data_IF_791069795612
#
_entry.id   IF_791069795612
#
_cell.length_a   1.000
_cell.length_b   1.000
_cell.length_c   1.000
_cell.angle_alpha   90.00
_cell.angle_beta   90.00
_cell.angle_gamma   90.00
#
_symmetry.space_group_name_H-M   'P 1'
#
loop_
_entity.id
_entity.type
_entity.pdbx_description
1 polymer ?
#
# COMPACT_ATOMS: atom_id res chain seq x y z
N UNK A 1 -36.67 20.36 -0.81
CA UNK A 1 -35.81 19.65 -0.73
C UNK A 1 -36.25 18.22 -1.92
N UNK A 2 -37.31 17.84 -1.59
CA UNK A 2 -37.62 16.95 -2.70
C UNK A 2 -37.68 17.08 -4.17
N UNK A 3 -38.79 18.77 -4.24
CA UNK A 3 -39.16 19.06 -5.97
C UNK A 3 -37.83 19.45 -6.93
N UNK A 4 -36.35 19.36 -6.18
CA UNK A 4 -35.11 19.96 -6.88
C UNK A 4 -34.26 18.65 -7.36
N UNK A 5 -34.52 17.70 -6.83
CA UNK A 5 -34.07 16.23 -7.53
C UNK A 5 -34.54 15.52 -8.99
N UNK A 6 -35.74 15.80 -9.28
CA UNK A 6 -36.34 15.66 -10.81
C UNK A 6 -35.95 16.78 -11.57
N UNK A 7 -35.76 18.11 -11.28
CA UNK A 7 -35.23 19.01 -12.32
C UNK A 7 -34.03 19.41 -12.35
N UNK A 8 -32.98 18.88 -11.71
CA UNK A 8 -31.57 18.45 -11.60
C UNK A 8 -30.96 17.59 -12.80
N UNK A 9 -32.07 16.06 -12.63
CA UNK A 9 -31.60 15.14 -12.98
C UNK A 9 -32.42 14.94 -15.00
N UNK A 10 -33.47 16.23 -15.43
CA UNK A 10 -33.48 16.36 -16.45
C UNK A 10 -32.91 17.23 -17.24
N UNK A 11 -32.40 18.38 -15.97
CA UNK A 11 -31.13 19.36 -17.07
C UNK A 11 -30.33 18.42 -17.16
N UNK A 12 -29.85 17.40 -16.88
CA UNK A 12 -28.46 16.39 -16.70
C UNK A 12 -28.75 15.61 -18.25
N UNK A 13 -29.66 14.98 -18.05
CA UNK A 13 -30.24 14.45 -19.61
C UNK A 13 -30.24 15.26 -20.45
N UNK A 14 -30.85 16.45 -20.65
CA UNK A 14 -30.56 17.32 -21.74
C UNK A 14 -29.61 17.58 -22.24
N UNK A 15 -28.79 17.76 -20.89
CA UNK A 15 -26.89 18.55 -21.29
C UNK A 15 -27.38 19.84 -21.41
N UNK A 16 -28.42 20.75 -20.56
CA UNK A 16 -28.44 21.92 -20.41
C UNK A 16 -27.02 22.61 -19.28
N UNK A 17 -26.67 23.59 -19.99
CA UNK A 17 -25.56 24.35 -19.33
C UNK A 17 -23.94 23.75 -19.91
N UNK A 18 -23.07 24.41 -19.21
CA UNK A 18 -21.77 23.35 -19.22
C UNK A 18 -21.31 22.48 -18.60
N UNK A 19 -20.43 22.07 -18.74
CA UNK A 19 -19.44 21.09 -17.53
C UNK A 19 -19.58 21.71 -16.02
N UNK A 20 -19.42 22.83 -16.06
CA UNK A 20 -19.98 23.42 -14.54
C UNK A 20 -20.90 23.08 -13.95
N UNK A 21 -21.84 23.93 -14.41
CA UNK A 21 -23.58 23.29 -14.39
C UNK A 21 -23.53 22.22 -14.08
N UNK A 22 -23.34 21.03 -14.96
CA UNK A 22 -23.25 19.34 -14.87
C UNK A 22 -22.27 18.85 -13.06
N UNK A 23 -21.23 19.20 -13.05
CA UNK A 23 -20.42 19.60 -12.33
C UNK A 23 -21.40 20.04 -10.68
N UNK A 24 -21.65 20.89 -10.37
CA UNK A 24 -22.46 21.55 -9.76
C UNK A 24 -24.26 20.48 -9.23
N UNK A 25 -24.60 20.21 -10.36
CA UNK A 25 -25.75 19.33 -10.14
C UNK A 25 -25.00 17.70 -9.93
N UNK A 26 -24.42 17.44 -10.39
CA UNK A 26 -23.76 15.77 -10.00
C UNK A 26 -23.65 16.30 -8.42
N UNK A 27 -22.92 17.08 -7.89
CA UNK A 27 -22.23 16.86 -6.23
C UNK A 27 -23.58 17.26 -5.52
N UNK A 28 -24.58 18.23 -5.92
CA UNK A 28 -25.48 18.34 -5.33
C UNK A 28 -26.41 16.68 -5.13
N UNK A 29 -26.72 16.17 -5.79
CA UNK A 29 -27.40 14.81 -6.16
C UNK A 29 -26.74 13.85 -5.12
N UNK A 30 -25.08 14.01 -5.33
CA UNK A 30 -24.69 13.06 -3.99
C UNK A 30 -24.45 13.33 -2.84
N UNK A 31 -25.21 14.72 -2.57
CA UNK A 31 -25.46 15.70 -1.28
C UNK A 31 -26.53 14.88 -0.98
N UNK A 32 -27.55 15.02 -1.46
CA UNK A 32 -28.77 13.77 -1.83
C UNK A 32 -29.22 12.80 -1.71
N UNK A 33 -27.52 11.78 -1.06
CA UNK A 33 -27.29 10.68 -1.04
C UNK A 33 -27.94 9.79 -2.27
N UNK A 34 -28.07 10.76 -3.24
CA UNK A 34 -28.26 9.41 -4.48
C UNK A 34 -27.07 8.57 -5.45
N UNK A 35 -27.51 7.26 -5.21
CA UNK A 35 -26.31 6.28 -6.15
C UNK A 35 -25.69 7.17 -7.33
N UNK A 36 -24.68 7.11 -7.57
CA UNK A 36 -23.98 7.29 -9.00
C UNK A 36 -24.66 6.24 -10.40
N UNK A 37 -25.13 5.32 -9.75
CA UNK A 37 -26.13 4.18 -10.78
C UNK A 37 -26.91 4.83 -11.02
N UNK A 38 -27.97 5.23 -10.07
CA UNK A 38 -29.21 5.96 -10.00
C UNK A 38 -29.23 7.01 -11.31
N UNK A 39 -28.31 7.80 -10.99
CA UNK A 39 -27.84 9.15 -11.72
C UNK A 39 -27.46 8.55 -13.15
N UNK A 40 -26.89 7.53 -13.25
CA UNK A 40 -26.78 6.98 -14.73
C UNK A 40 -27.65 6.37 -15.63
N UNK A 41 -28.53 5.79 -14.93
CA UNK A 41 -29.99 5.49 -15.35
C UNK A 41 -30.98 6.73 -15.78
N UNK A 42 -30.56 7.75 -14.90
CA UNK A 42 -31.83 8.48 -15.15
C UNK A 42 -31.39 9.76 -16.05
N UNK A 43 -30.01 9.73 -16.39
CA UNK A 43 -29.69 10.88 -16.92
C UNK A 43 -28.25 10.29 -18.21
N UNK A 44 -27.58 9.30 -18.28
CA UNK A 44 -26.90 8.44 -19.47
C UNK A 44 -25.31 8.92 -18.65
N UNK A 45 -25.08 9.71 -17.58
CA UNK A 45 -23.76 9.99 -17.67
C UNK A 45 -23.12 8.64 -16.69
N UNK A 46 -21.92 8.56 -17.05
CA UNK A 46 -21.50 7.01 -16.58
C UNK A 46 -20.83 7.64 -15.11
N UNK A 47 -20.59 6.98 -14.35
CA UNK A 47 -20.53 7.30 -12.56
C UNK A 47 -18.77 7.86 -12.89
N UNK A 48 -17.92 7.24 -13.63
CA UNK A 48 -16.56 7.93 -13.69
C UNK A 48 -16.18 9.34 -13.91
N UNK A 49 -17.60 9.41 -15.12
CA UNK A 49 -17.57 10.98 -15.53
C UNK A 49 -18.85 11.63 -14.38
N UNK A 50 -19.30 11.52 -13.53
CA UNK A 50 -20.15 12.01 -12.75
C UNK A 50 -18.72 12.19 -11.37
N UNK A 51 -18.20 11.46 -11.48
CA UNK A 51 -16.99 11.90 -10.42
C UNK A 51 -16.29 13.07 -10.96
N UNK A 52 -15.45 12.98 -11.89
CA UNK A 52 -14.90 13.70 -12.69
C UNK A 52 -15.08 15.15 -12.69
N UNK A 53 -16.73 15.07 -12.90
CA UNK A 53 -17.27 16.93 -12.57
C UNK A 53 -17.41 17.05 -11.81
N UNK A 54 -17.86 16.66 -10.67
CA UNK A 54 -18.31 16.64 -9.30
C UNK A 54 -17.07 17.55 -8.56
N UNK A 55 -15.74 16.51 -8.56
CA UNK A 55 -14.58 17.03 -8.34
C UNK A 55 -13.98 18.41 -8.96
N UNK A 56 -14.06 18.10 -10.12
CA UNK A 56 -13.26 19.44 -10.84
C UNK A 56 -14.69 20.78 -10.92
N UNK A 57 -15.31 20.64 -10.81
CA UNK A 57 -16.59 21.64 -9.75
C UNK A 57 -15.86 22.31 -8.36
N UNK A 58 -15.44 21.65 -7.67
CA UNK A 58 -14.94 22.01 -6.27
C UNK A 58 -13.49 22.31 -6.54
N UNK A 59 -12.86 22.11 -7.76
CA UNK A 59 -11.56 23.09 -7.79
C UNK A 59 -11.79 23.96 -8.52
N UNK A 60 -13.22 24.26 -9.50
CA UNK A 60 -13.63 25.42 -10.09
C UNK A 60 -14.30 26.49 -8.82
N UNK A 61 -14.75 25.94 -8.03
CA UNK A 61 -14.76 26.56 -7.15
C UNK A 61 -13.67 27.32 -6.44
N UNK A 62 -12.45 26.67 -6.12
CA UNK A 62 -11.30 27.11 -5.52
C UNK A 62 -10.75 28.18 -6.19
N UNK A 63 -10.91 28.33 -7.36
CA UNK A 63 -10.76 29.52 -8.45
C UNK A 63 -11.35 30.79 -8.35
N UNK A 64 -12.06 31.06 -7.82
CA UNK A 64 -13.61 32.16 -7.97
C UNK A 64 -12.30 33.48 -7.74
N UNK A 65 -11.43 33.70 -7.28
CA UNK A 65 -10.76 34.58 -6.95
C UNK A 65 -9.36 34.92 -8.26
N UNK A 66 -9.50 34.18 -9.40
CA UNK A 66 -8.65 33.70 -10.77
C UNK A 66 -8.98 34.97 -11.28
N UNK A 67 -8.20 35.53 -11.81
CA UNK A 67 -8.41 36.55 -13.25
C UNK A 67 -9.30 36.33 -13.94
N UNK A 68 -10.38 36.89 -14.83
CA UNK A 68 -11.51 36.46 -15.61
C UNK A 68 -11.06 35.60 -16.87
N UNK A 69 -10.02 36.04 -17.49
CA UNK A 69 -9.22 35.60 -18.35
C UNK A 69 -8.95 33.64 -18.40
N UNK A 70 -8.74 32.96 -16.87
CA UNK A 70 -8.30 32.06 -16.61
C UNK A 70 -9.68 31.45 -16.37
N UNK A 71 -10.59 32.51 -15.67
CA UNK A 71 -11.36 31.26 -15.91
C UNK A 71 -12.48 31.18 -16.97
N UNK A 72 -12.49 31.77 -18.17
CA UNK A 72 -13.16 32.18 -18.93
C UNK A 72 -12.54 30.84 -19.93
N UNK A 73 -11.02 31.03 -19.85
CA UNK A 73 -10.34 29.59 -20.36
C UNK A 73 -10.65 28.19 -19.85
N UNK A 74 -11.35 28.27 -18.83
CA UNK A 74 -11.68 26.64 -18.42
C UNK A 74 -12.96 26.13 -18.71
N UNK A 75 -13.97 27.91 -18.65
CA UNK A 75 -15.58 27.79 -18.53
C UNK A 75 -16.42 26.84 -19.72
N UNK A 76 -15.50 26.48 -20.86
CA UNK A 76 -16.29 25.90 -21.78
C UNK A 76 -15.55 23.61 -21.55
N UNK A 77 -14.49 23.79 -21.25
CA UNK A 77 -13.85 22.61 -21.65
C UNK A 77 -12.65 22.24 -20.24
N UNK A 78 -13.01 22.57 -19.53
CA UNK A 78 -11.45 23.14 -18.94
C UNK A 78 -11.86 21.33 -17.21
N UNK A 79 -13.09 20.90 -17.42
CA UNK A 79 -13.18 19.76 -16.70
C UNK A 79 -11.65 18.81 -16.16
N UNK A 80 -11.47 18.35 -17.34
CA UNK A 80 -10.42 17.31 -17.27
C UNK A 80 -8.92 17.59 -16.96
N UNK A 81 -8.88 18.86 -16.84
CA UNK A 81 -7.48 19.65 -16.45
C UNK A 81 -7.86 19.83 -15.32
N UNK A 82 -9.18 20.53 -14.66
CA UNK A 82 -9.14 21.06 -13.52
C UNK A 82 -9.25 19.83 -12.76
N UNK A 83 -9.74 18.24 -12.95
CA UNK A 83 -9.90 17.71 -11.95
C UNK A 83 -8.19 16.71 -11.67
N UNK A 84 -7.34 16.95 -12.28
CA UNK A 84 -5.80 16.90 -12.27
C UNK A 84 -5.23 17.58 -10.81
N UNK A 85 -5.73 18.90 -10.88
CA UNK A 85 -5.37 19.61 -9.76
C UNK A 85 -5.83 19.54 -8.30
N UNK A 86 -6.63 18.32 -8.09
CA UNK A 86 -7.59 17.88 -7.16
C UNK A 86 -6.66 18.16 -5.84
N UNK A 87 -5.59 16.92 -6.22
CA UNK A 87 -4.46 16.68 -5.12
C UNK A 87 -3.89 17.74 -4.40
N UNK A 88 -4.06 19.39 -5.00
CA UNK A 88 -3.51 20.15 -4.53
C UNK A 88 -4.25 21.27 -3.20
N UNK A 89 -3.47 21.64 -2.50
CA UNK A 89 -3.88 22.74 -2.09
C UNK A 89 -4.07 23.92 -2.47
N UNK A 90 -5.52 24.30 -1.87
CA UNK A 90 -6.52 25.79 -2.51
C UNK A 90 -5.35 26.86 -3.08
N UNK A 91 -4.29 27.14 -2.53
CA UNK A 91 -3.17 28.66 -3.23
C UNK A 91 -2.33 27.88 -3.92
N UNK A 92 -2.26 26.62 -4.05
CA UNK A 92 -1.45 25.94 -5.26
C UNK A 92 -2.33 25.41 -6.25
N UNK A 93 -3.72 25.25 -5.99
CA UNK A 93 -4.49 25.17 -7.40
C UNK A 93 -4.93 26.89 -8.42
N UNK A 94 -4.89 27.83 -7.97
CA UNK A 94 -5.16 28.98 -8.37
C UNK A 94 -3.82 29.32 -9.13
N UNK A 95 -2.42 29.46 -8.47
CA UNK A 95 -1.25 29.03 -9.08
C UNK A 95 -1.28 28.42 -10.08
N UNK A 96 -1.30 26.95 -10.30
CA UNK A 96 -1.27 26.25 -11.03
C UNK A 96 -2.42 26.75 -12.41
N UNK A 97 -3.56 26.95 -12.16
CA UNK A 97 -4.81 26.96 -12.84
C UNK A 97 -4.28 28.09 -13.63
N UNK A 98 -3.74 29.59 -13.15
CA UNK A 98 -2.68 30.31 -14.13
C UNK A 98 -1.68 29.76 -14.88
N UNK A 99 -0.93 29.28 -14.33
CA UNK A 99 -0.03 28.62 -15.15
C UNK A 99 -0.80 27.96 -16.67
N UNK A 100 -1.50 26.73 -16.13
CA UNK A 100 -1.70 26.41 -17.42
C UNK A 100 -2.46 26.71 -17.87
N UNK A 101 -3.60 27.81 -17.82
CA UNK A 101 -4.04 28.59 -18.77
C UNK A 101 -3.28 29.40 -19.72
N UNK A 102 -2.42 30.17 -19.29
CA UNK A 102 -0.95 30.78 -19.67
C UNK A 102 -0.23 30.22 -21.01
N UNK A 103 0.10 28.64 -20.47
CA UNK A 103 0.44 28.18 -21.24
C UNK A 103 -0.30 27.36 -22.14
N UNK A 104 -1.67 27.46 -22.08
CA UNK A 104 -2.44 26.37 -22.90
C UNK A 104 -2.35 24.64 -22.83
N UNK A 105 -1.98 24.81 -21.62
CA UNK A 105 -1.78 23.18 -21.43
C UNK A 105 -3.08 22.40 -21.40
N UNK A 106 -3.03 20.76 -21.69
CA UNK A 106 -4.01 20.15 -21.86
C UNK A 106 -4.16 19.10 -20.04
N UNK A 107 -5.11 18.10 -20.16
CA UNK A 107 -4.79 17.35 -18.70
C UNK A 107 -3.86 16.66 -17.99
N UNK A 108 -3.01 16.09 -19.57
CA UNK A 108 -1.77 15.59 -19.17
C UNK A 108 -0.52 16.18 -18.81
N UNK A 109 -0.69 17.17 -18.90
CA UNK A 109 0.47 18.55 -18.60
C UNK A 109 0.25 18.89 -17.08
N UNK A 110 -1.23 19.20 -16.70
CA UNK A 110 -1.93 19.70 -15.48
C UNK A 110 -1.63 18.68 -14.69
N UNK A 111 -1.32 16.86 -14.73
CA UNK A 111 -1.39 15.86 -14.23
C UNK A 111 -0.27 16.13 -13.19
N UNK A 112 0.66 16.23 -14.81
CA UNK A 112 2.35 16.54 -14.91
C UNK A 112 2.60 17.60 -13.29
N UNK A 113 2.10 18.64 -14.01
CA UNK A 113 1.98 19.54 -12.99
C UNK A 113 1.81 19.38 -11.63
N UNK A 114 0.72 19.05 -11.32
CA UNK A 114 -0.16 18.48 -10.27
C UNK A 114 0.74 17.29 -9.03
N UNK A 115 1.44 16.55 -9.95
CA UNK A 115 2.46 15.78 -9.20
C UNK A 115 3.96 16.20 -8.85
N UNK A 116 4.33 16.75 -9.73
CA UNK A 116 5.51 17.89 -9.53
C UNK A 116 5.27 18.78 -8.48
N UNK A 117 4.50 19.81 -8.18
CA UNK A 117 3.82 20.63 -7.16
C UNK A 117 4.11 19.71 -5.81
N UNK A 118 3.28 18.93 -5.82
CA UNK A 118 2.68 17.57 -4.70
C UNK A 118 4.43 17.19 -4.14
N UNK A 119 4.92 16.43 -4.94
CA UNK A 119 6.37 16.21 -4.66
C UNK A 119 7.25 17.18 -4.23
N UNK A 120 7.44 18.51 -4.63
CA UNK A 120 7.77 19.46 -3.90
C UNK A 120 7.66 19.76 -2.33
N UNK A 121 6.04 20.00 -2.36
CA UNK A 121 5.44 19.98 -1.41
C UNK A 121 5.97 19.29 0.13
N UNK A 122 6.68 18.09 -0.47
CA UNK A 122 6.43 17.21 0.70
C UNK A 122 8.27 17.22 0.89
N UNK A 123 9.12 17.80 0.81
CA UNK A 123 10.54 18.42 0.52
C UNK A 123 10.55 19.14 2.21
N UNK A 124 11.10 18.92 3.16
CA UNK A 124 11.32 19.70 3.96
C UNK A 124 12.06 20.78 4.10
N UNK A 125 13.04 20.60 2.88
CA UNK A 125 13.80 22.14 2.44
C UNK A 125 13.91 22.21 1.21
N UNK A 126 13.67 22.92 0.09
CA UNK A 126 13.69 23.06 -1.37
C UNK A 126 15.27 23.32 -1.64
N UNK A 127 15.67 22.87 -2.88
CA UNK A 127 17.38 23.43 -3.35
C UNK A 127 17.12 24.58 -3.34
N UNK A 128 18.19 25.09 -3.21
CA UNK A 128 18.84 26.25 -3.45
C UNK A 128 18.31 27.04 -4.75
N UNK A 129 17.15 28.16 -4.74
CA UNK A 129 17.17 28.48 -6.33
C UNK A 129 15.70 28.13 -6.92
N UNK A 130 15.16 27.38 -6.15
CA UNK A 130 13.71 26.97 -6.12
C UNK A 130 13.09 27.21 -5.36
N UNK A 131 11.52 27.76 -5.94
CA UNK A 131 10.55 27.74 -5.00
C UNK A 131 9.30 27.16 -4.66
N UNK A 132 8.57 27.11 -3.86
CA UNK A 132 7.54 25.87 -3.48
C UNK A 132 6.26 26.39 -4.38
N UNK A 133 6.44 27.18 -5.66
CA UNK A 133 5.25 27.40 -6.69
C UNK A 133 5.19 26.67 -7.75
N UNK A 134 3.97 26.65 -8.19
CA UNK A 134 3.46 24.97 -8.98
C UNK A 134 5.04 24.96 -10.39
N UNK A 135 4.85 26.13 -10.93
CA UNK A 135 6.15 26.75 -11.92
C UNK A 135 7.34 26.16 -11.88
N UNK A 136 8.07 26.43 -10.23
CA UNK A 136 9.52 26.21 -9.72
C UNK A 136 9.28 24.61 -9.45
N UNK A 137 8.17 24.54 -9.25
CA UNK A 137 8.19 22.62 -8.85
C UNK A 137 8.27 21.73 -10.12
N UNK A 138 8.06 21.91 -11.37
CA UNK A 138 7.96 21.59 -12.79
C UNK A 138 9.37 21.73 -13.03
N UNK A 139 10.06 23.14 -12.98
CA UNK A 139 11.30 23.54 -13.44
C UNK A 139 12.37 23.29 -12.77
N UNK A 140 11.97 22.54 -11.16
CA UNK A 140 12.77 21.56 -10.44
C UNK A 140 12.88 19.80 -10.75
N UNK A 141 11.75 19.71 -10.91
CA UNK A 141 11.77 18.19 -11.72
C UNK A 141 12.28 18.07 -13.16
N UNK A 142 12.38 19.20 -13.89
CA UNK A 142 13.15 19.17 -15.07
C UNK A 142 14.73 19.52 -14.96
N UNK A 143 15.09 19.75 -13.79
CA UNK A 143 16.11 20.00 -13.27
C UNK A 143 17.33 18.88 -13.10
N UNK A 144 16.37 18.10 -12.36
CA UNK A 144 16.55 16.58 -11.30
C UNK A 144 16.42 15.48 -12.55
N UNK A 145 15.79 15.67 -13.72
CA UNK A 145 15.84 14.44 -14.69
C UNK A 145 16.78 15.41 -15.86
N UNK A 146 17.07 16.09 -16.01
CA UNK A 146 18.09 16.80 -17.30
C UNK A 146 19.47 16.48 -16.89
N UNK A 147 19.91 16.18 -15.33
CA UNK A 147 21.16 16.30 -14.96
C UNK A 147 21.49 14.54 -15.44
N UNK A 148 20.48 14.06 -15.74
CA UNK A 148 20.17 12.52 -16.03
C UNK A 148 20.44 11.86 -17.50
N UNK A 149 19.28 12.88 -18.11
CA UNK A 149 19.53 12.68 -19.40
C UNK A 149 20.69 12.82 -20.19
N UNK A 150 21.15 11.23 -21.18
CA UNK A 150 22.47 11.50 -21.64
C UNK A 150 21.83 12.02 -23.27
N UNK A 151 20.75 11.89 -23.39
CA UNK A 151 20.58 12.33 -25.38
C UNK A 151 19.90 13.73 -25.02
N UNK A 152 20.82 14.68 -26.12
CA UNK A 152 20.86 15.71 -25.97
C UNK A 152 19.80 16.50 -26.19
N UNK A 153 19.06 15.36 -27.29
CA UNK A 153 17.53 16.12 -27.82
C UNK A 153 16.64 16.11 -27.03
N UNK A 154 16.39 14.91 -26.07
CA UNK A 154 15.56 14.62 -25.16
C UNK A 154 16.08 16.20 -23.52
N UNK A 155 17.04 16.21 -23.79
CA UNK A 155 17.46 17.11 -22.21
C UNK A 155 16.98 18.39 -22.64
N UNK A 156 17.14 19.08 -23.77
CA UNK A 156 17.38 19.83 -24.47
C UNK A 156 15.75 20.32 -24.84
N UNK A 157 14.62 19.32 -24.74
CA UNK A 157 13.37 19.95 -25.01
C UNK A 157 13.02 19.67 -23.57
N UNK A 158 13.23 19.13 -22.76
CA UNK A 158 12.84 19.20 -21.29
C UNK A 158 13.00 20.76 -20.64
N UNK A 159 14.26 20.84 -20.68
CA UNK A 159 14.68 22.15 -20.35
C UNK A 159 13.75 23.62 -20.83
N UNK A 160 13.74 23.54 -22.14
CA UNK A 160 12.97 24.41 -22.74
C UNK A 160 11.62 24.48 -22.19
N UNK A 161 10.87 23.29 -21.53
CA UNK A 161 9.74 23.05 -20.91
C UNK A 161 9.61 23.83 -19.54
N UNK A 162 10.33 23.60 -18.94
CA UNK A 162 10.88 23.87 -17.23
C UNK A 162 11.61 25.25 -17.36
N UNK A 163 12.00 25.98 -18.84
CA UNK A 163 12.19 27.53 -18.91
C UNK A 163 10.85 28.35 -19.29
N UNK A 164 9.70 27.46 -19.72
CA UNK A 164 8.65 27.76 -19.96
C UNK A 164 7.42 28.01 -18.66
N UNK A 165 7.85 27.10 -17.50
CA UNK A 165 7.11 27.12 -16.85
C UNK A 165 7.64 27.98 -15.04
N UNK A 166 8.96 28.19 -15.20
CA UNK A 166 9.74 28.43 -13.97
C UNK A 166 9.33 30.11 -13.92
N UNK A 167 8.89 30.20 -12.51
CA UNK A 167 7.68 31.82 -12.27
C UNK A 167 9.39 32.25 -11.64
N UNK A 168 10.04 31.40 -10.66
CA UNK A 168 11.37 32.55 -10.29
C UNK A 168 12.58 32.81 -11.23
N UNK A 169 13.45 33.48 -11.25
CA UNK A 169 14.66 34.08 -12.35
C UNK A 169 15.65 33.19 -11.86
N UNK A 170 15.83 32.74 -10.22
CA UNK A 170 16.69 31.58 -10.05
C UNK A 170 16.84 30.31 -10.18
N UNK A 171 15.24 29.64 -10.89
CA UNK A 171 14.75 28.42 -11.05
C UNK A 171 15.61 28.84 -12.71
N UNK A 172 15.15 30.12 -13.44
CA UNK A 172 15.20 29.92 -14.51
C UNK A 172 17.02 29.85 -15.03
N UNK A 173 17.98 30.44 -14.23
CA UNK A 173 19.47 30.29 -14.13
C UNK A 173 19.74 29.44 -14.09
N UNK A 174 19.41 28.37 -13.15
CA UNK A 174 19.95 27.11 -12.70
C UNK A 174 19.62 26.24 -13.94
N UNK A 175 18.23 26.08 -14.77
CA UNK A 175 18.14 25.06 -15.63
C UNK A 175 18.79 25.63 -16.85
N UNK A 176 18.96 27.32 -17.07
CA UNK A 176 19.94 27.75 -18.45
C UNK A 176 21.38 27.12 -17.59
N UNK A 177 21.76 26.87 -16.68
CA UNK A 177 23.05 26.25 -15.97
C UNK A 177 23.32 25.66 -17.05
N UNK A 178 22.29 23.92 -17.48
CA UNK A 178 22.70 22.87 -17.68
C UNK A 178 23.01 22.87 -19.28
N UNK A 179 22.45 23.82 -19.93
CA UNK A 179 22.71 23.96 -20.87
C UNK A 179 24.36 23.92 -21.80
N UNK A 180 24.87 25.29 -20.73
CA UNK A 180 26.35 25.70 -20.92
C UNK A 180 27.07 24.67 -20.07
N UNK A 181 26.50 23.95 -19.13
CA UNK A 181 28.11 23.05 -18.86
C UNK A 181 28.15 22.27 -19.39
N UNK A 182 29.60 22.07 -20.19
CA UNK A 182 30.01 21.36 -20.72
C UNK A 182 29.93 19.98 -19.77
N UNK A 183 29.90 18.51 -20.60
CA UNK A 183 29.13 17.84 -19.85
C UNK A 183 30.60 17.23 -19.52
N UNK A 184 30.46 17.29 -18.28
CA UNK A 184 31.89 17.08 -17.18
C UNK A 184 31.60 15.02 -17.68
N UNK A 185 33.14 14.84 -17.28
CA UNK A 185 33.53 13.73 -17.50
C UNK A 185 32.44 12.73 -16.45
N UNK A 186 32.05 12.02 -16.97
CA UNK A 186 30.71 11.10 -15.88
C UNK A 186 31.24 10.99 -14.67
N UNK A 187 31.69 11.46 -13.63
CA UNK A 187 32.18 11.09 -12.14
C UNK A 187 31.85 9.85 -11.82
N UNK A 188 32.03 8.75 -11.70
CA UNK A 188 32.15 7.82 -11.49
C UNK A 188 30.76 7.57 -10.56
N UNK A 189 29.90 7.32 -11.03
CA UNK A 189 28.85 7.47 -10.01
C UNK A 189 28.66 6.34 -9.17
N UNK A 190 28.68 6.61 -8.29
CA UNK A 190 28.05 5.38 -6.88
C UNK A 190 27.33 4.62 -7.85
N UNK A 191 27.35 3.00 -7.43
CA UNK A 191 26.83 1.61 -7.80
C UNK A 191 25.42 1.60 -7.36
N UNK A 192 24.04 1.98 -7.49
CA UNK A 192 22.87 2.35 -6.89
C UNK A 192 22.94 1.22 -6.41
N UNK A 193 22.54 1.49 -4.88
CA UNK A 193 22.66 0.33 -3.59
C UNK A 193 20.87 -0.57 -4.38
N UNK A 194 21.14 -1.79 -3.68
CA UNK A 194 19.81 -2.64 -4.11
C UNK A 194 18.49 -2.16 -3.63
N UNK A 195 17.71 -1.10 -3.37
CA UNK A 195 16.92 -1.10 -2.42
C UNK A 195 15.52 -2.34 -2.67
N UNK A 196 15.32 -2.65 -1.55
CA UNK A 196 14.40 -4.14 -1.32
C UNK A 196 12.64 -3.11 -0.64
N UNK A 197 11.63 -3.03 -1.18
CA UNK A 197 10.67 -2.73 0.04
C UNK A 197 9.61 -3.44 0.17
N UNK A 198 10.14 -4.42 1.55
CA UNK A 198 8.69 -4.88 2.00
C UNK A 198 6.78 -4.43 1.73
N UNK A 199 5.94 -4.90 1.07
CA UNK A 199 4.82 -4.50 0.52
C UNK A 199 3.88 -5.43 2.32
N UNK A 200 2.76 -4.73 2.01
CA UNK A 200 1.68 -4.94 2.95
C UNK A 200 0.75 -6.60 2.73
N UNK A 201 1.54 -6.60 1.60
CA UNK A 201 0.95 -8.10 0.56
C UNK A 201 2.28 -9.10 1.12
N UNK A 202 3.78 -8.83 1.67
CA UNK A 202 4.67 -9.62 1.40
C UNK A 202 4.76 -10.20 3.34
N UNK A 203 3.83 -10.13 4.11
CA UNK A 203 3.49 -10.75 5.25
C UNK A 203 4.49 -11.19 6.13
N UNK A 204 4.81 -9.75 7.24
CA UNK A 204 5.39 -10.38 8.24
C UNK A 204 5.94 -11.78 8.79
N UNK A 205 7.25 -12.30 8.55
CA UNK A 205 7.38 -13.85 8.85
C UNK A 205 7.23 -13.33 10.91
N UNK A 206 6.39 -15.16 11.59
CA UNK A 206 6.28 -14.76 12.59
C UNK A 206 7.13 -15.30 13.54
N UNK A 207 7.71 -15.19 14.43
CA UNK A 207 9.09 -15.65 15.04
C UNK A 207 8.20 -16.19 16.18
N UNK A 208 8.58 -17.72 16.45
CA UNK A 208 8.25 -18.00 17.55
C UNK A 208 9.18 -18.80 18.60
N UNK A 209 8.84 -19.16 19.67
CA UNK A 209 10.43 -19.82 20.57
C UNK A 209 9.59 -21.09 20.70
N UNK A 210 11.02 -22.00 20.37
CA UNK A 210 11.08 -23.38 19.82
C UNK A 210 11.04 -23.83 21.39
N UNK A 211 10.17 -24.32 22.53
CA UNK A 211 10.42 -24.92 23.41
C UNK A 211 10.42 -26.14 23.94
N UNK A 212 10.66 -26.90 23.37
CA UNK A 212 11.61 -28.50 22.92
C UNK A 212 10.73 -29.43 21.77
N UNK A 213 10.61 -30.75 22.15
CA UNK A 213 10.01 -31.74 21.58
C UNK A 213 9.79 -32.80 22.09
N UNK A 214 8.18 -33.03 21.61
CA UNK A 214 7.79 -33.91 21.85
C UNK A 214 8.46 -35.61 22.51
N UNK A 215 8.05 -36.31 23.71
CA UNK A 215 7.12 -35.61 24.67
C UNK A 215 7.73 -35.16 25.68
N UNK A 216 6.64 -33.85 26.30
CA UNK A 216 7.00 -32.78 27.12
C UNK A 216 6.67 -33.09 28.51
N UNK A 217 6.84 -32.75 29.30
CA UNK A 217 6.42 -32.88 30.54
C UNK A 217 5.33 -31.87 31.11
N UNK A 218 5.98 -30.44 30.40
CA UNK A 218 5.35 -28.95 30.56
C UNK A 218 5.08 -27.84 29.35
N UNK A 219 4.15 -27.24 29.18
CA UNK A 219 4.72 -26.15 28.25
C UNK A 219 4.67 -25.37 28.89
N UNK A 220 6.14 -24.63 28.41
CA UNK A 220 6.54 -23.07 29.26
C UNK A 220 5.91 -22.22 27.74
N UNK A 221 5.30 -21.64 28.65
CA UNK A 221 4.34 -20.43 27.92
C UNK A 221 5.02 -18.90 28.18
N UNK A 222 5.97 -18.53 27.26
CA UNK A 222 6.48 -17.09 27.75
C UNK A 222 5.33 -16.20 27.68
N UNK A 223 5.55 -14.98 28.63
CA UNK A 223 4.78 -14.38 28.73
C UNK A 223 4.48 -13.19 27.31
N UNK A 224 3.08 -12.79 27.23
CA UNK A 224 2.61 -11.80 26.00
C UNK A 224 3.41 -11.51 25.88
N UNK A 225 3.80 -10.99 24.64
CA UNK A 225 5.17 -9.94 24.26
C UNK A 225 4.08 -8.94 23.42
N UNK A 226 4.67 -7.49 23.49
CA UNK A 226 3.83 -6.59 23.20
C UNK A 226 3.77 -6.22 21.47
N UNK A 227 2.75 -5.97 20.56
CA UNK A 227 3.18 -6.05 19.76
C UNK A 227 4.28 -5.35 19.00
N UNK A 228 4.76 -5.94 18.13
CA UNK A 228 6.66 -5.45 17.33
C UNK A 228 6.90 -3.82 17.61
N UNK A 229 7.57 -3.46 18.63
CA UNK A 229 8.25 -1.79 18.97
C UNK A 229 8.84 -1.83 17.93
N UNK A 230 9.14 -2.42 16.87
CA UNK A 230 10.33 -1.90 16.06
C UNK A 230 9.47 -2.15 14.43
N UNK A 231 10.25 -1.11 13.71
CA UNK A 231 9.30 -1.22 12.12
C UNK A 231 10.04 -2.44 11.05
N UNK A 232 10.53 -3.14 11.62
CA UNK A 232 11.64 -4.28 11.16
C UNK A 232 11.32 -5.48 11.88
N UNK A 233 10.72 -5.58 13.10
CA UNK A 233 10.08 -6.30 13.92
C UNK A 233 10.99 -6.81 14.67
N UNK A 234 12.57 -5.99 14.94
CA UNK A 234 13.00 -6.90 15.08
C UNK A 234 13.25 -7.17 17.06
N UNK A 235 13.65 -7.91 17.27
CA UNK A 235 13.85 -8.59 18.89
C UNK A 235 14.84 -8.99 19.25
N UNK A 236 15.77 -8.49 20.92
CA UNK A 236 16.15 -9.04 21.42
C UNK A 236 15.58 -10.59 22.25
N UNK A 237 16.12 -11.56 21.96
CA UNK A 237 15.85 -12.89 22.09
C UNK A 237 17.13 -14.19 23.12
N UNK A 238 16.67 -14.55 23.90
CA UNK A 238 17.40 -15.57 24.23
C UNK A 238 16.80 -17.03 23.93
N UNK A 239 17.85 -18.09 23.73
CA UNK A 239 17.23 -19.62 23.31
C UNK A 239 16.57 -20.07 21.97
N UNK A 240 16.19 -20.79 21.33
CA UNK A 240 16.14 -21.24 19.77
C UNK A 240 14.71 -20.24 19.25
N UNK A 241 14.83 -20.18 18.47
CA UNK A 241 13.41 -19.78 17.66
C UNK A 241 13.05 -20.03 16.23
N UNK A 242 12.03 -20.13 16.06
CA UNK A 242 11.98 -20.67 14.58
C UNK A 242 11.47 -18.68 14.00
N UNK A 243 11.44 -19.07 12.73
CA UNK A 243 10.61 -18.30 11.78
C UNK A 243 9.79 -18.87 10.78
N UNK A 244 8.61 -18.46 11.03
CA UNK A 244 7.31 -19.25 10.05
C UNK A 244 6.57 -18.00 8.88
N UNK A 245 6.38 -18.33 7.92
CA UNK A 245 5.55 -17.65 7.23
C UNK A 245 4.90 -16.21 8.11
N UNK A 246 4.33 -14.99 7.36
CA UNK A 246 3.32 -14.59 7.94
C UNK A 246 2.00 -14.97 7.46
N UNK A 247 1.31 -16.16 7.81
CA UNK A 247 0.13 -16.77 7.53
C UNK A 247 -0.76 -16.16 8.29
N UNK A 248 -1.89 -15.95 7.87
CA UNK A 248 -2.92 -15.11 8.62
C UNK A 248 -3.18 -15.32 9.93
N UNK A 249 -3.16 -17.24 10.53
CA UNK A 249 -3.33 -17.75 11.88
C UNK A 249 -1.82 -17.30 12.35
N UNK A 250 -1.12 -17.08 12.07
CA UNK A 250 -0.02 -17.23 12.93
C UNK A 250 0.21 -15.74 13.20
N UNK A 251 -0.11 -14.95 12.52
CA UNK A 251 -0.33 -12.98 12.49
C UNK A 251 -1.43 -12.28 14.03
N UNK A 252 -2.26 -12.96 13.93
CA UNK A 252 -3.13 -12.84 15.09
C UNK A 252 -2.63 -13.16 16.44
N UNK A 253 -1.55 -14.06 16.73
CA UNK A 253 -1.17 -14.67 17.68
C UNK A 253 -0.06 -13.66 18.64
N UNK A 254 -0.93 -13.44 19.94
CA UNK A 254 0.18 -12.20 20.82
C UNK A 254 1.81 -13.31 21.84
N UNK A 255 0.76 -14.71 22.12
CA UNK A 255 1.87 -15.51 22.07
C UNK A 255 1.34 -16.65 21.97
N UNK A 256 2.62 -17.24 21.35
CA UNK A 256 2.61 -18.61 21.19
C UNK A 256 3.69 -19.54 20.93
N UNK A 257 3.84 -20.69 21.21
CA UNK A 257 5.39 -21.64 21.43
C UNK A 257 5.50 -22.48 20.06
N UNK A 258 6.73 -23.10 19.39
CA UNK A 258 6.76 -23.75 18.86
C UNK A 258 7.44 -25.04 19.24
N UNK A 259 6.81 -26.24 18.78
CA UNK A 259 7.18 -27.71 19.70
C UNK A 259 7.16 -28.81 18.63
N UNK A 260 8.81 -29.29 18.77
CA UNK A 260 8.90 -30.25 17.63
C UNK A 260 8.35 -31.47 18.16
N UNK A 261 7.98 -32.42 16.71
CA UNK A 261 7.64 -33.97 16.98
C UNK A 261 7.74 -34.69 15.56
N UNK A 262 7.73 -35.59 15.98
CA UNK A 262 8.07 -36.56 14.63
C UNK A 262 6.41 -37.40 14.63
N UNK A 263 5.95 -37.98 13.10
CA UNK A 263 4.82 -38.84 13.26
C UNK A 263 4.76 -39.69 14.36
N UNK A 264 5.47 -40.31 14.92
CA UNK A 264 4.90 -41.53 15.80
C UNK A 264 4.44 -40.73 17.37
N UNK A 265 5.50 -39.65 17.44
CA UNK A 265 5.75 -39.18 18.95
C UNK A 265 3.80 -38.25 18.54
N UNK A 266 3.64 -37.83 17.68
CA UNK A 266 2.51 -36.79 17.42
C UNK A 266 1.66 -37.36 17.40
N UNK A 267 1.78 -38.97 16.60
CA UNK A 267 0.48 -40.00 17.04
C UNK A 267 0.35 -40.85 18.17
N UNK A 268 1.45 -40.76 18.80
CA UNK A 268 1.09 -40.69 20.56
C UNK A 268 0.54 -40.01 21.31
N UNK A 269 0.74 -38.40 20.87
CA UNK A 269 0.45 -37.86 22.26
C UNK A 269 -0.98 -37.23 21.69
N UNK A 270 -1.56 -37.17 20.13
CA UNK A 270 -3.14 -37.20 19.76
C UNK A 270 -3.94 -38.44 19.67
N UNK A 271 -3.35 -39.52 20.05
CA UNK A 271 -4.41 -40.71 18.94
C UNK A 271 -4.33 -40.91 17.41
N UNK A 272 -4.02 -39.54 16.67
CA UNK A 272 -4.10 -39.63 15.22
C UNK A 272 -2.88 -40.63 14.60
N UNK A 273 -3.11 -41.37 13.84
CA UNK A 273 -2.31 -41.53 12.86
C UNK A 273 -2.21 -40.64 12.20
N UNK A 274 -0.95 -39.75 11.32
CA UNK A 274 -0.33 -39.41 10.21
C UNK A 274 -0.01 -40.22 9.10
N UNK A 275 0.10 -39.96 8.13
CA UNK A 275 0.27 -40.77 6.81
C UNK A 275 1.84 -40.34 6.61
N UNK A 276 3.03 -41.41 6.63
CA UNK A 276 4.03 -40.53 6.94
C UNK A 276 4.57 -40.17 5.48
N UNK A 277 5.37 -38.59 5.15
CA UNK A 277 5.74 -38.39 3.64
C UNK A 277 7.13 -39.13 3.74
N UNK A 278 7.67 -39.52 4.07
CA UNK A 278 8.85 -40.70 3.74
C UNK A 278 8.04 -42.53 4.46
N UNK A 279 9.12 -42.99 3.47
CA UNK A 279 8.61 -44.40 3.76
C UNK A 279 9.40 -45.23 4.42
N UNK A 280 10.72 -44.57 4.67
CA UNK A 280 11.93 -45.41 5.25
C UNK A 280 12.09 -44.43 6.59
N UNK A 281 11.67 -44.03 6.83
CA UNK A 281 12.35 -42.47 8.30
C UNK A 281 10.94 -41.94 8.71
N UNK A 282 11.04 -40.99 10.54
CA UNK A 282 10.15 -40.76 10.47
C UNK A 282 10.54 -38.96 10.08
N UNK A 283 9.12 -38.55 9.91
CA UNK A 283 9.02 -37.44 9.70
C UNK A 283 9.14 -36.50 10.86
N UNK A 284 9.93 -35.18 10.74
CA UNK A 284 9.65 -33.99 11.83
C UNK A 284 8.72 -32.77 11.29
N UNK A 285 8.27 -32.73 12.23
CA UNK A 285 6.91 -31.94 12.14
C UNK A 285 7.05 -30.79 13.71
N UNK A 286 6.68 -29.47 12.80
CA UNK A 286 6.78 -28.38 14.05
C UNK A 286 4.92 -27.99 14.27
N UNK A 287 4.58 -28.12 15.75
CA UNK A 287 3.16 -27.65 16.06
C UNK A 287 3.62 -26.30 16.54
N UNK A 288 2.24 -25.42 16.18
CA UNK A 288 2.25 -24.22 17.31
C UNK A 288 1.10 -24.36 17.66
N UNK A 289 1.33 -24.12 19.59
CA UNK A 289 0.48 -23.96 20.45
C UNK A 289 0.46 -22.41 21.24
N UNK A 290 -0.56 -21.93 21.44
CA UNK A 290 -1.11 -20.94 22.28
C UNK A 290 -1.74 -21.19 23.57
N UNK A 291 -1.93 -20.39 24.06
CA UNK A 291 -3.03 -20.06 25.33
C UNK A 291 -4.07 -18.75 24.89
N UNK A 292 -3.78 -18.29 23.58
CA UNK A 292 -4.95 -17.32 23.30
C UNK A 292 -6.18 -17.82 22.61
N UNK A 293 -7.24 -16.84 23.38
CA UNK A 293 -8.73 -17.57 23.05
C UNK A 293 -8.86 -18.96 23.06
N UNK A 294 -8.99 -19.80 24.82
CA UNK A 294 -9.07 -21.09 25.03
C UNK A 294 -11.09 -21.07 25.03
N UNK A 295 -11.49 -21.31 24.07
CA UNK A 295 -12.88 -21.42 24.16
C UNK A 295 -12.85 -22.52 23.40
N UNK A 296 -14.27 -23.04 24.26
CA UNK A 296 -14.37 -24.69 23.53
C UNK A 296 -14.69 -25.07 22.31
N UNK A 297 -14.07 -25.93 21.64
CA UNK A 297 -14.81 -26.38 20.61
C UNK A 297 -14.11 -27.38 20.26
N UNK A 298 -15.21 -28.17 19.75
CA UNK A 298 -14.98 -30.12 19.56
C UNK A 298 -13.62 -30.18 18.42
N UNK A 299 -13.77 -29.51 17.30
CA UNK A 299 -13.54 -29.72 16.45
C UNK A 299 -11.28 -29.31 16.53
N UNK A 300 -11.02 -28.36 17.68
CA UNK A 300 -9.81 -27.77 18.20
C UNK A 300 -8.81 -29.27 18.93
N UNK A 301 -7.62 -29.19 18.73
CA UNK A 301 -7.16 -29.63 19.60
C UNK A 301 -6.62 -29.23 20.93
N UNK A 302 -6.83 -29.52 22.01
CA UNK A 302 -5.91 -28.79 23.04
C UNK A 302 -5.07 -29.60 23.95
N UNK A 303 -4.10 -28.88 24.35
CA UNK A 303 -2.86 -29.64 24.94
C UNK A 303 -3.31 -29.33 26.69
N UNK A 304 -3.05 -30.65 27.09
CA UNK A 304 -3.69 -31.34 28.89
C UNK A 304 -2.21 -31.74 28.97
N UNK A 305 -2.27 -31.23 30.58
CA UNK A 305 -1.56 -32.15 31.72
C UNK A 305 -1.96 -33.17 31.92
N UNK A 306 -1.31 -33.99 31.71
CA UNK A 306 -1.80 -35.44 32.19
C UNK A 306 -0.17 -36.18 33.03
N UNK A 307 -0.51 -37.24 33.90
CA UNK A 307 0.34 -38.29 35.07
C UNK A 307 1.92 -38.25 34.01
N UNK A 308 1.26 -38.93 32.49
CA UNK A 308 2.44 -39.28 31.46
C UNK A 308 3.14 -38.06 30.57
N UNK A 309 2.64 -36.95 30.87
CA UNK A 309 3.30 -35.82 30.27
C UNK A 309 2.16 -34.85 29.23
N UNK A 310 2.42 -34.00 28.42
CA UNK A 310 1.61 -33.19 27.48
C UNK A 310 0.88 -33.82 26.68
N UNK A 311 -0.39 -33.91 26.74
CA UNK A 311 -0.90 -34.95 24.99
C UNK A 311 -1.88 -33.47 24.48
N UNK A 312 -2.36 -33.98 23.82
CA UNK A 312 -3.34 -33.46 22.60
C UNK A 312 -4.47 -33.93 22.27
N UNK A 313 -5.54 -33.17 22.73
CA UNK A 313 -7.01 -33.53 22.52
C UNK A 313 -8.37 -33.10 21.94
N UNK A 314 -8.94 -33.58 21.81
CA UNK A 314 -10.20 -32.90 21.38
C UNK A 314 -11.24 -33.36 22.74
N UNK A 315 -12.31 -32.57 22.61
CA UNK A 315 -13.44 -33.00 23.76
C UNK A 315 -14.91 -32.69 22.98
N UNK A 316 -15.61 -34.05 23.80
CA UNK A 316 -17.01 -34.22 22.81
C UNK A 316 -17.63 -32.98 23.10
N UNK A 317 -17.60 -32.69 24.44
CA UNK A 317 -18.64 -31.62 25.51
C UNK A 317 -17.47 -30.66 26.40
N UNK A 318 -18.30 -29.48 26.33
CA UNK A 318 -17.68 -28.44 27.28
C UNK A 318 -17.67 -28.69 28.66
N UNK A 319 -18.14 -29.60 29.49
CA UNK A 319 -17.95 -30.37 30.92
C UNK A 319 -16.53 -30.95 31.03
N UNK A 320 -16.34 -31.61 30.42
CA UNK A 320 -14.89 -32.36 29.76
C UNK A 320 -14.01 -31.67 29.49
N UNK A 321 -13.97 -30.57 28.84
CA UNK A 321 -13.39 -29.56 27.91
C UNK A 321 -12.58 -28.84 29.70
N UNK A 322 -13.59 -28.34 30.43
CA UNK A 322 -13.20 -27.48 31.76
C UNK A 322 -13.19 -28.48 32.74
N UNK A 323 -13.32 -29.24 32.74
CA UNK A 323 -12.70 -30.54 34.06
C UNK A 323 -11.15 -30.93 33.66
N UNK A 324 -10.70 -31.27 32.33
CA UNK A 324 -9.62 -31.31 32.04
C UNK A 324 -8.12 -30.08 31.95
N UNK A 325 -8.61 -29.20 32.11
CA UNK A 325 -8.52 -27.13 32.66
C UNK A 325 -7.71 -27.62 31.26
N UNK A 326 -7.31 -27.10 29.69
CA UNK A 326 -6.43 -27.16 28.81
C UNK A 326 -5.56 -25.83 29.44
N UNK A 327 -4.63 -26.09 28.67
CA UNK A 327 -3.52 -25.31 29.10
C UNK A 327 -2.90 -24.22 28.06
N UNK A 328 -3.20 -24.59 26.35
CA UNK A 328 -3.09 -24.26 25.15
C UNK A 328 -4.11 -25.25 24.32
N UNK A 329 -3.87 -24.48 23.03
CA UNK A 329 -4.84 -24.79 22.06
C UNK A 329 -4.00 -24.96 20.57
N UNK A 330 -3.92 -26.18 19.96
CA UNK A 330 -3.42 -26.30 18.87
C UNK A 330 -3.86 -25.46 17.85
N UNK A 331 -3.04 -24.76 16.81
CA UNK A 331 -3.24 -23.56 15.89
C UNK A 331 -2.23 -24.19 14.54
N UNK A 332 -1.51 -24.61 14.74
CA UNK A 332 -0.90 -25.19 13.03
C UNK A 332 0.53 -26.69 13.39
N UNK A 333 0.09 -27.39 12.31
CA UNK A 333 0.70 -28.47 12.37
C UNK A 333 1.56 -28.38 11.10
N UNK A 334 3.08 -28.24 10.74
CA UNK A 334 3.88 -27.80 9.65
C UNK A 334 4.37 -29.28 9.67
N UNK A 335 4.89 -29.80 8.60
CA UNK A 335 5.97 -30.95 8.21
C UNK A 335 7.10 -29.96 7.65
N UNK A 336 8.09 -30.82 7.32
CA UNK A 336 9.58 -30.27 7.31
C UNK A 336 9.20 -29.91 5.85
N UNK A 337 10.00 -29.51 5.17
CA UNK A 337 9.72 -28.87 3.97
C UNK A 337 10.50 -29.93 2.53
N UNK A 338 9.42 -30.53 1.74
CA UNK A 338 10.06 -31.07 1.07
C UNK A 338 10.72 -30.65 -0.13
N UNK A 339 12.17 -31.04 -0.08
CA UNK A 339 13.14 -30.03 -1.09
C UNK A 339 13.08 -30.97 -2.25
N UNK A 340 12.62 -30.95 -3.23
CA UNK A 340 12.24 -32.09 -4.48
C UNK A 340 13.30 -32.19 -5.21
N UNK A 341 14.40 -31.14 -5.29
CA UNK A 341 15.69 -31.14 -5.62
C UNK A 341 17.14 -30.24 -4.84
N UNK A 342 17.88 -30.54 -4.29
CA UNK A 342 19.02 -29.83 -3.31
C UNK A 342 19.49 -28.77 -4.34
N UNK A 343 19.55 -29.12 -5.66
CA UNK A 343 20.41 -28.75 -6.98
C UNK A 343 19.67 -27.09 -7.10
N UNK A 344 18.56 -26.80 -7.38
CA UNK A 344 17.80 -25.73 -7.67
C UNK A 344 18.43 -24.70 -7.01
N UNK A 345 18.67 -24.81 -5.49
CA UNK A 345 19.17 -23.75 -4.50
C UNK A 345 20.46 -23.21 -4.51
N UNK A 346 21.14 -23.74 -5.25
CA UNK A 346 22.55 -23.25 -5.72
C UNK A 346 23.01 -22.22 -6.99
N UNK A 347 21.67 -22.13 -8.01
CA UNK A 347 21.54 -20.96 -8.92
C UNK A 347 20.79 -20.05 -9.01
N UNK A 348 21.43 -18.76 -8.41
CA UNK A 348 20.73 -17.30 -8.65
C UNK A 348 19.71 -17.34 -10.00
N UNK A 349 20.37 -17.63 -10.44
CA UNK A 349 19.24 -17.27 -12.44
C UNK A 349 19.47 -18.42 -12.99
N UNK A 350 18.26 -19.23 -12.66
CA UNK A 350 17.63 -20.35 -13.88
C UNK A 350 16.48 -19.32 -14.68
N UNK A 351 16.92 -18.93 -15.71
CA UNK A 351 15.53 -18.54 -15.98
C UNK A 351 15.13 -19.94 -17.37
N UNK A 352 13.86 -20.06 -16.66
CA UNK A 352 13.23 -21.26 -17.69
C UNK A 352 13.19 -20.77 -19.09
N UNK A 353 13.50 -21.00 -20.08
CA UNK A 353 13.35 -21.06 -21.10
C UNK A 353 11.99 -21.28 -21.63
#
# INVERSE_FOLDING_TARGET
>A
MAEETPALLQSLRRKEGGWVDWGRACRQLQQQRLSPQTVFEETGIEPTYQNQLAVAFGVWESLQEAPPEVLAYFAPDGSETLYELRVLPQGDRLAAAMLLARLQWDAAAAKELAKATKEVSLLGQLPAGFTATPGDALAYQVWKSAQNTTDPGQRARAIAKGLACATSEAARQRLAEILTAAVSPVAQRPVALPFYRLTAEDGWPCLLPVVGTLPLSALPLPPSSPPNASPFGCRELAGTWVALPGWSVLQKLTQGVAVLANTQTLEAATGQTLPNSFPDRLEEILLVLTAEDLTFDPQTYFAVTVAGGLVLQTFADESLWQAAQPIARLVLVLRQPRILDETFAQEWWVVEE
#
